data_IF_512048520152
#
_entry.id   IF_512048520152
#
_cell.length_a   1.000
_cell.length_b   1.000
_cell.length_c   1.000
_cell.angle_alpha   90.00
_cell.angle_beta   90.00
_cell.angle_gamma   90.00
#
_symmetry.space_group_name_H-M   'P 1'
#
loop_
_entity.id
_entity.type
_entity.pdbx_description
1 polymer ?
#
# COMPACT_ATOMS: atom_id res chain seq x y z
N UNK A 1 -2.70 14.36 7.17
CA UNK A 1 -1.87 14.86 5.96
C UNK A 1 -2.48 16.09 5.17
N UNK A 2 -2.32 17.40 4.68
CA UNK A 2 -3.53 17.51 3.95
C UNK A 2 -3.17 18.28 2.54
N UNK A 3 -3.27 18.59 1.59
CA UNK A 3 -3.15 18.86 0.30
C UNK A 3 -2.08 19.93 0.39
N UNK A 4 -1.24 19.02 -0.52
CA UNK A 4 0.63 19.57 -0.46
C UNK A 4 1.51 19.10 0.30
N UNK A 5 1.00 18.58 1.37
CA UNK A 5 1.84 17.87 2.19
C UNK A 5 2.93 16.52 1.65
N UNK A 6 3.92 16.29 1.50
CA UNK A 6 4.51 15.08 1.46
C UNK A 6 4.93 14.37 2.65
N UNK A 7 5.22 13.32 2.21
CA UNK A 7 5.56 11.66 3.49
C UNK A 7 6.69 11.05 2.68
N UNK A 8 8.21 11.10 3.20
CA UNK A 8 8.87 9.80 2.71
C UNK A 8 9.02 8.66 3.57
N UNK A 9 8.69 7.77 2.84
CA UNK A 9 8.61 6.28 3.59
C UNK A 9 9.76 5.87 3.02
N UNK A 10 11.05 5.27 3.84
CA UNK A 10 12.02 4.93 3.60
C UNK A 10 11.74 2.93 3.45
N UNK A 11 12.51 2.47 2.85
CA UNK A 11 12.68 0.86 3.09
C UNK A 11 13.11 0.54 4.40
N UNK A 12 12.33 -0.75 4.55
CA UNK A 12 12.36 -1.63 5.84
C UNK A 12 12.20 -0.41 7.33
N UNK A 13 11.63 0.51 7.03
CA UNK A 13 10.90 1.08 8.05
C UNK A 13 8.92 0.90 8.09
N UNK A 14 8.76 0.61 8.71
CA UNK A 14 7.17 0.45 8.34
C UNK A 14 5.80 1.24 8.38
N UNK A 15 5.47 1.01 7.40
CA UNK A 15 4.47 2.07 7.09
C UNK A 15 3.18 1.85 7.31
N UNK A 16 2.25 2.49 6.64
CA UNK A 16 0.54 2.34 6.56
C UNK A 16 0.06 3.70 6.45
N UNK A 17 -0.86 3.91 5.72
CA UNK A 17 -1.70 5.47 5.87
C UNK A 17 -3.01 4.84 5.14
N UNK A 18 -4.08 5.96 5.45
CA UNK A 18 -5.63 5.63 5.92
C UNK A 18 -6.32 6.79 5.12
N UNK A 19 -7.19 6.80 4.46
CA UNK A 19 -7.73 8.28 3.28
C UNK A 19 -8.87 8.22 4.27
N UNK A 20 -9.23 9.39 4.71
CA UNK A 20 -10.40 9.61 5.97
C UNK A 20 -11.26 10.70 5.40
N UNK A 21 -10.89 11.22 4.07
CA UNK A 21 -12.00 11.90 3.26
C UNK A 21 -12.66 11.29 2.35
N UNK A 22 -13.84 11.48 1.89
CA UNK A 22 -14.26 11.32 1.02
C UNK A 22 -13.39 10.53 -0.68
N UNK A 23 -12.86 11.51 -0.87
CA UNK A 23 -11.87 11.15 -1.86
C UNK A 23 -10.16 12.25 -1.32
N UNK A 24 -9.50 11.39 -2.32
CA UNK A 24 -8.24 11.74 -2.10
C UNK A 24 -7.62 11.37 -3.57
N UNK A 25 -6.41 12.57 -3.68
CA UNK A 25 -6.02 12.26 -4.87
C UNK A 25 -3.82 12.45 -3.85
N UNK A 26 -3.44 11.08 -4.68
CA UNK A 26 -2.11 10.81 -3.82
C UNK A 26 -0.84 10.40 -5.10
N UNK A 27 0.50 11.16 -5.09
CA UNK A 27 1.69 10.95 -6.02
C UNK A 27 2.71 10.19 -5.46
N UNK A 28 2.61 8.67 -5.79
CA UNK A 28 3.19 7.55 -5.44
C UNK A 28 4.41 7.53 -5.86
N UNK A 29 5.73 7.92 -5.72
CA UNK A 29 7.32 7.74 -6.32
C UNK A 29 7.37 6.28 -5.54
N UNK A 30 7.91 5.35 -6.05
CA UNK A 30 8.82 3.91 -5.71
C UNK A 30 10.20 3.62 -6.16
N UNK A 31 10.93 3.25 -5.59
CA UNK A 31 12.16 3.08 -5.86
C UNK A 31 12.43 1.89 -5.44
N UNK A 32 13.46 0.63 -5.64
CA UNK A 32 13.78 0.81 -7.15
C UNK A 32 12.21 0.28 -7.88
N UNK A 33 12.23 0.65 -8.92
CA UNK A 33 11.20 0.47 -9.84
C UNK A 33 11.50 -1.41 -10.74
N UNK A 34 9.98 -1.69 -10.93
CA UNK A 34 9.72 -3.06 -11.46
C UNK A 34 8.38 -3.63 -10.49
N UNK A 35 8.61 -3.86 -9.11
CA UNK A 35 7.54 -4.51 -8.44
C UNK A 35 6.55 -4.10 -7.77
N UNK A 36 6.84 -2.65 -7.89
CA UNK A 36 5.47 -2.06 -7.51
C UNK A 36 4.23 -1.92 -8.81
N UNK A 37 4.30 -1.23 -10.04
CA UNK A 37 3.63 -1.09 -10.62
C UNK A 37 3.19 -3.10 -11.03
N UNK A 38 3.75 -4.20 -11.18
CA UNK A 38 3.26 -5.21 -10.96
C UNK A 38 1.83 -5.30 -10.00
N UNK A 39 2.79 -5.18 -8.88
CA UNK A 39 1.94 -5.16 -7.64
C UNK A 39 0.70 -4.33 -7.88
N UNK A 40 0.58 -2.97 -8.42
CA UNK A 40 -0.71 -2.46 -8.20
C UNK A 40 -1.50 -2.94 -9.47
N UNK A 41 -0.94 -3.58 -10.65
CA UNK A 41 -1.58 -4.29 -11.83
C UNK A 41 -2.60 -5.51 -11.01
N UNK A 42 -2.23 -6.65 -10.12
CA UNK A 42 -2.44 -7.80 -9.85
C UNK A 42 -3.84 -6.77 -8.57
N UNK A 43 -3.07 -6.00 -7.92
CA UNK A 43 -4.11 -5.65 -7.00
C UNK A 43 -5.76 -4.92 -7.68
N UNK A 44 -5.30 -4.28 -8.67
CA UNK A 44 -6.19 -3.24 -9.31
C UNK A 44 -7.49 -4.64 -9.92
N UNK A 45 -7.15 -5.81 -9.79
CA UNK A 45 -8.19 -7.20 -10.42
C UNK A 45 -8.58 -7.84 -9.78
N UNK A 46 -8.58 -6.83 -8.17
CA UNK A 46 -9.56 -7.38 -6.68
C UNK A 46 -11.01 -6.96 -7.13
N UNK A 47 -12.19 -7.69 -7.29
CA UNK A 47 -12.84 -7.22 -7.66
C UNK A 47 -13.95 -7.71 -5.77
N UNK A 48 -13.71 -7.90 -4.88
CA UNK A 48 -13.91 -8.26 -3.47
C UNK A 48 -12.87 -8.11 -2.41
N UNK A 49 -12.73 -7.74 -1.52
CA UNK A 49 -11.76 -7.93 -0.42
C UNK A 49 -10.86 -9.72 -0.38
N UNK A 50 -9.78 -9.41 -0.29
CA UNK A 50 -9.04 -11.03 -0.77
C UNK A 50 -8.63 -11.28 0.44
N UNK A 51 -8.60 -12.68 0.71
CA UNK A 51 -8.16 -13.53 1.79
C UNK A 51 -6.89 -13.02 1.92
N UNK A 52 -6.69 -13.54 3.89
CA UNK A 52 -5.35 -12.88 4.35
C UNK A 52 -4.15 -13.48 3.96
N UNK A 53 -4.39 -14.69 3.79
CA UNK A 53 -3.51 -15.58 3.13
C UNK A 53 -2.77 -14.97 1.36
N UNK A 54 -4.07 -14.10 0.84
CA UNK A 54 -3.67 -14.09 -0.37
C UNK A 54 -2.86 -12.65 -0.51
N UNK A 55 -3.34 -11.52 0.29
CA UNK A 55 -3.00 -10.34 0.99
C UNK A 55 -1.02 -10.56 0.97
N UNK A 56 -1.02 -11.73 1.93
CA UNK A 56 0.41 -12.44 2.62
C UNK A 56 1.44 -12.62 1.20
N UNK A 57 0.69 -13.38 0.51
CA UNK A 57 1.42 -13.68 -1.23
C UNK A 57 1.87 -12.66 -1.58
N UNK A 58 0.45 -11.97 -2.20
CA UNK A 58 0.96 -10.89 -3.32
C UNK A 58 2.43 -9.95 -2.88
N UNK A 59 2.18 -9.57 -1.27
CA UNK A 59 2.90 -8.89 -0.78
C UNK A 59 4.16 -9.44 -0.88
N UNK A 60 4.36 -10.56 -0.32
CA UNK A 60 5.52 -10.79 -0.36
C UNK A 60 6.55 -11.06 -1.90
N UNK A 61 5.19 -11.23 -3.11
CA UNK A 61 5.78 -11.85 -4.61
C UNK A 61 6.34 -10.67 -4.93
N UNK A 62 5.88 -9.49 -4.21
CA UNK A 62 6.42 -7.97 -4.69
C UNK A 62 7.09 -7.09 -3.71
N UNK A 63 8.04 -8.11 -2.69
CA UNK A 63 9.41 -7.48 -1.75
C UNK A 63 8.73 -6.86 -0.84
N UNK A 64 7.42 -7.01 -0.10
CA UNK A 64 6.80 -6.41 0.65
C UNK A 64 6.65 -7.01 2.04
N UNK A 65 6.25 -7.11 2.75
CA UNK A 65 5.49 -7.68 4.08
C UNK A 65 4.29 -6.74 5.16
N UNK A 66 3.49 -8.00 5.17
CA UNK A 66 2.37 -7.88 6.05
C UNK A 66 3.18 -7.88 7.46
N UNK A 67 3.29 -7.13 8.24
CA UNK A 67 4.22 -6.92 9.22
C UNK A 67 3.03 -7.00 10.95
N UNK A 68 1.70 -6.39 10.86
CA UNK A 68 0.92 -6.25 11.45
C UNK A 68 -0.48 -6.02 11.22
N UNK A 69 -1.44 -5.91 11.76
CA UNK A 69 -3.12 -5.83 11.85
C UNK A 69 -3.29 -4.65 10.99
N UNK A 70 -4.66 -4.34 10.13
CA UNK A 70 -4.78 -3.16 9.73
C UNK A 70 -4.74 -1.64 10.42
N UNK A 71 -4.50 -0.69 9.97
CA UNK A 71 -4.13 0.53 10.59
C UNK A 71 -5.87 0.71 10.92
N UNK A 72 -5.73 1.48 12.35
CA UNK A 72 -7.46 1.71 12.59
C UNK A 72 -7.65 3.04 12.73
N UNK A 73 -8.68 3.38 12.20
CA UNK A 73 -9.27 4.75 12.40
C UNK A 73 -9.81 5.36 13.38
N UNK A 74 -9.20 5.94 14.39
CA UNK A 74 -9.96 6.52 15.94
C UNK A 74 -11.24 7.33 14.96
#
# INVERSE_FOLDING_TARGET
MKAGDTIFLPRKVQHAFVQLSEKGKMIVSYLPAGKMEDFLAVTDKWTSPPTKEDIAKVFSDHDMQVVRAPLKVD
#
